data_IF_978402983792
#
_entry.id   IF_978402983792
#
_cell.length_a   1.000
_cell.length_b   1.000
_cell.length_c   1.000
_cell.angle_alpha   90.00
_cell.angle_beta   90.00
_cell.angle_gamma   90.00
#
_symmetry.space_group_name_H-M   'P 1'
#
loop_
_entity.id
_entity.type
_entity.pdbx_description
1 polymer ?
#
# COMPACT_ATOMS: atom_id res chain seq x y z
N UNK A 1 -62.47 35.50 22.30
CA UNK A 1 -60.98 34.40 22.99
C UNK A 1 -60.99 33.96 21.28
N UNK A 2 -59.51 34.11 21.14
CA UNK A 2 -59.29 33.47 19.51
C UNK A 2 -58.37 31.88 20.05
N UNK A 3 -58.24 31.21 19.88
CA UNK A 3 -57.03 30.22 19.27
C UNK A 3 -56.19 30.19 18.72
N UNK A 4 -54.68 30.81 19.51
CA UNK A 4 -54.00 30.69 19.11
C UNK A 4 -53.12 29.44 18.95
N UNK A 5 -53.64 28.52 19.21
CA UNK A 5 -52.51 27.12 19.17
C UNK A 5 -52.10 26.27 18.14
N UNK A 6 -52.66 26.35 17.17
CA UNK A 6 -53.06 25.53 15.81
C UNK A 6 -51.88 26.10 14.80
N UNK A 7 -51.47 26.95 14.97
CA UNK A 7 -50.46 27.37 13.84
C UNK A 7 -49.56 27.23 14.12
N UNK A 8 -48.61 27.26 15.71
CA UNK A 8 -47.49 26.71 15.82
C UNK A 8 -46.97 25.51 15.67
N UNK A 9 -47.83 24.06 15.43
CA UNK A 9 -47.14 23.03 15.77
C UNK A 9 -47.23 22.52 14.27
N UNK A 10 -47.85 23.29 13.71
CA UNK A 10 -47.60 22.62 11.77
C UNK A 10 -46.16 23.46 11.31
N UNK A 11 -45.73 24.35 11.59
CA UNK A 11 -44.73 24.84 11.16
C UNK A 11 -43.21 24.10 12.08
N UNK A 12 -43.35 23.43 13.39
CA UNK A 12 -41.92 22.77 13.87
C UNK A 12 -42.15 21.22 13.48
N UNK A 13 -43.02 20.54 13.17
CA UNK A 13 -43.11 19.02 12.22
C UNK A 13 -41.99 19.22 10.97
N UNK A 14 -42.12 19.82 10.30
CA UNK A 14 -40.76 19.82 8.88
C UNK A 14 -39.73 20.13 9.02
N UNK A 15 -39.42 20.52 10.56
CA UNK A 15 -38.09 21.48 10.32
C UNK A 15 -37.36 20.51 11.56
N UNK A 16 -37.87 19.34 12.11
CA UNK A 16 -37.49 18.41 12.24
C UNK A 16 -37.04 17.39 11.59
N UNK A 17 -38.06 17.04 10.76
CA UNK A 17 -37.89 15.56 9.65
C UNK A 17 -36.86 16.14 8.65
N UNK A 18 -36.47 17.46 8.01
CA UNK A 18 -35.13 17.64 7.57
C UNK A 18 -34.23 17.44 8.12
N UNK A 19 -34.19 17.88 9.26
CA UNK A 19 -32.67 18.37 10.48
C UNK A 19 -32.69 16.61 10.42
N UNK A 20 -33.92 15.93 10.79
CA UNK A 20 -33.59 14.52 11.02
C UNK A 20 -32.58 13.60 9.83
N UNK A 21 -33.11 13.88 8.68
CA UNK A 21 -32.32 13.45 7.10
C UNK A 21 -31.44 14.18 6.95
N UNK A 22 -31.11 15.35 7.21
CA UNK A 22 -29.36 16.01 7.16
C UNK A 22 -28.61 14.43 8.09
N UNK A 23 -28.78 14.10 9.43
CA UNK A 23 -28.26 13.68 9.82
C UNK A 23 -27.72 12.20 9.71
N UNK A 24 -28.57 11.63 8.61
CA UNK A 24 -28.18 10.19 8.39
C UNK A 24 -27.01 10.07 7.10
N UNK A 25 -26.65 11.11 6.49
CA UNK A 25 -25.48 11.34 5.58
C UNK A 25 -24.21 11.27 5.34
N UNK A 26 -23.53 11.05 6.77
CA UNK A 26 -22.54 11.06 7.52
C UNK A 26 -21.68 9.32 7.24
N UNK A 27 -22.16 9.15 6.88
CA UNK A 27 -21.53 7.37 6.32
C UNK A 27 -19.85 7.55 6.67
N UNK A 28 -19.43 7.47 7.41
CA UNK A 28 -17.49 7.42 7.53
C UNK A 28 -17.65 6.37 6.56
N UNK A 29 -16.91 7.36 5.54
CA UNK A 29 -15.67 6.31 4.62
C UNK A 29 -15.07 5.84 5.54
N UNK A 30 -14.57 4.64 5.59
CA UNK A 30 -13.81 4.13 6.77
C UNK A 30 -12.41 4.28 5.53
N UNK A 31 -11.76 5.28 5.77
CA UNK A 31 -10.36 5.02 5.22
C UNK A 31 -9.61 3.52 5.56
N UNK A 32 -9.49 3.18 3.77
CA UNK A 32 -8.71 2.30 4.47
C UNK A 32 -7.57 2.26 4.91
N UNK A 33 -7.54 1.43 6.01
CA UNK A 33 -6.38 1.53 7.23
C UNK A 33 -5.28 1.42 6.63
N UNK A 34 -4.83 3.14 6.64
CA UNK A 34 -3.39 3.23 6.29
C UNK A 34 -2.05 2.25 7.04
N UNK A 35 -2.20 1.17 6.09
CA UNK A 35 -0.62 0.09 7.24
C UNK A 35 0.52 0.88 7.09
N UNK A 36 0.64 1.54 8.24
CA UNK A 36 1.73 1.80 8.44
C UNK A 36 3.10 0.04 8.08
N UNK A 37 3.79 0.65 6.58
CA UNK A 37 4.74 0.10 6.08
C UNK A 37 5.63 -0.07 7.26
N UNK A 38 6.35 -1.49 7.40
CA UNK A 38 7.65 -1.39 8.65
C UNK A 38 8.78 -2.91 8.13
N UNK A 39 10.07 -1.85 7.99
CA UNK A 39 10.89 -2.63 7.49
C UNK A 39 11.48 -3.95 8.47
N UNK A 40 10.94 -3.78 9.65
CA UNK A 40 11.14 -5.39 10.17
C UNK A 40 10.28 -6.58 9.61
N UNK A 41 9.25 -5.88 9.46
CA UNK A 41 8.40 -7.29 8.60
C UNK A 41 8.86 -7.31 7.05
N UNK A 42 9.13 -6.71 6.72
CA UNK A 42 9.21 -6.55 5.41
C UNK A 42 11.12 -6.73 5.01
N UNK A 43 11.83 -6.70 6.45
CA UNK A 43 12.84 -7.73 5.70
C UNK A 43 12.51 -9.32 5.90
N UNK A 44 11.84 -9.53 7.37
CA UNK A 44 11.39 -11.34 7.24
C UNK A 44 10.63 -11.35 5.63
N UNK A 45 9.87 -10.60 5.10
CA UNK A 45 9.27 -10.53 3.64
C UNK A 45 10.51 -11.21 2.62
N UNK A 46 11.17 -10.13 2.39
CA UNK A 46 12.35 -10.66 1.56
C UNK A 46 13.70 -11.54 1.93
N UNK A 47 13.72 -11.27 2.90
CA UNK A 47 14.81 -12.58 3.24
C UNK A 47 14.07 -14.04 2.69
N UNK A 48 12.55 -14.04 3.03
CA UNK A 48 12.15 -15.52 2.67
C UNK A 48 11.70 -15.75 1.02
N UNK A 49 11.54 -14.36 0.50
CA UNK A 49 11.14 -14.35 -1.38
C UNK A 49 12.01 -13.73 -2.13
N UNK A 50 12.66 -13.05 -1.66
CA UNK A 50 13.46 -12.02 -2.42
C UNK A 50 15.33 -12.24 -2.18
N UNK A 51 15.43 -12.47 -1.33
CA UNK A 51 17.13 -12.59 -1.02
C UNK A 51 17.63 -13.28 -2.09
N UNK A 52 17.29 -14.58 -2.26
CA UNK A 52 18.14 -15.52 -3.12
C UNK A 52 18.48 -15.27 -4.50
N UNK A 53 17.79 -14.34 -5.19
CA UNK A 53 17.82 -13.49 -6.34
C UNK A 53 18.81 -11.67 -6.10
N UNK A 54 18.19 -11.26 -5.46
CA UNK A 54 18.39 -10.13 -4.91
C UNK A 54 19.53 -9.85 -3.99
N UNK A 55 19.72 -10.96 -3.45
CA UNK A 55 20.98 -10.84 -2.59
C UNK A 55 20.62 -9.99 -1.34
N UNK A 56 22.05 -10.74 -0.01
CA UNK A 56 21.26 -9.76 1.35
C UNK A 56 21.00 -8.39 1.18
N UNK A 57 22.37 -8.06 0.86
CA UNK A 57 21.90 -6.41 0.90
C UNK A 57 21.55 -5.88 -0.54
N UNK A 58 20.89 -6.85 -1.43
CA UNK A 58 19.81 -5.94 -2.80
C UNK A 58 20.78 -5.99 -3.76
N UNK A 59 21.79 -6.07 -4.04
CA UNK A 59 22.86 -5.90 -5.09
C UNK A 59 22.67 -6.66 -6.41
N UNK A 60 21.59 -7.72 -6.70
CA UNK A 60 21.36 -8.42 -7.46
C UNK A 60 22.00 -9.65 -7.62
N UNK A 61 22.83 -9.57 -7.12
CA UNK A 61 23.82 -10.80 -6.30
C UNK A 61 23.43 -11.54 -5.49
N UNK A 62 22.40 -12.03 -5.23
CA UNK A 62 21.71 -13.20 -4.62
C UNK A 62 22.51 -15.26 -5.23
N UNK A 63 22.53 -15.96 -4.56
CA UNK A 63 22.79 -17.78 -4.91
C UNK A 63 22.36 -17.78 -6.69
N UNK A 64 21.16 -17.14 -6.63
CA UNK A 64 20.39 -18.00 -7.85
C UNK A 64 20.65 -16.68 -8.68
N UNK A 65 21.11 -15.85 -8.57
CA UNK A 65 21.03 -14.36 -9.81
C UNK A 65 22.27 -15.01 -11.32
N UNK A 66 22.74 -16.11 -10.85
CA UNK A 66 24.15 -16.04 -11.77
C UNK A 66 23.07 -17.05 -12.75
N UNK A 67 22.16 -18.25 -12.54
CA UNK A 67 21.91 -19.03 -13.41
C UNK A 67 20.98 -18.14 -14.14
N UNK A 68 20.17 -16.76 -14.03
CA UNK A 68 18.97 -16.13 -14.53
C UNK A 68 19.59 -15.11 -15.75
N UNK A 69 18.63 -15.60 -16.73
CA UNK A 69 18.79 -15.02 -18.30
C UNK A 69 18.87 -13.70 -18.23
N UNK A 70 17.95 -13.06 -16.90
CA UNK A 70 18.13 -11.47 -17.09
C UNK A 70 18.27 -11.46 -15.39
N UNK A 71 19.52 -10.25 -15.38
CA UNK A 71 20.43 -9.99 -14.01
C UNK A 71 18.95 -9.03 -12.65
N UNK A 72 18.95 -9.86 -11.50
CA UNK A 72 17.80 -9.43 -10.49
C UNK A 72 18.44 -7.78 -10.59
N UNK A 73 17.22 -6.86 -10.42
CA UNK A 73 17.91 -5.39 -10.26
C UNK A 73 18.69 -5.55 -9.28
N UNK A 74 19.44 -4.43 -8.90
CA UNK A 74 20.70 -4.46 -8.30
C UNK A 74 19.89 -2.74 -7.72
N UNK A 75 19.28 -2.42 -6.49
CA UNK A 75 19.17 -1.66 -5.92
C UNK A 75 19.97 -0.10 -5.82
N UNK A 76 21.30 -0.37 -5.50
CA UNK A 76 22.14 0.69 -5.27
C UNK A 76 22.19 1.49 -6.45
N UNK A 77 21.71 0.89 -7.43
CA UNK A 77 21.56 2.18 -8.88
C UNK A 77 20.42 3.30 -9.06
N UNK A 78 21.48 4.02 -9.48
CA UNK A 78 20.56 5.09 -9.42
C UNK A 78 18.76 4.92 -10.25
N UNK A 79 19.50 4.06 -11.45
CA UNK A 79 17.60 3.47 -11.86
C UNK A 79 16.76 3.13 -11.41
N UNK A 80 17.35 2.35 -10.51
CA UNK A 80 16.15 1.87 -8.92
C UNK A 80 16.43 3.12 -8.00
N UNK A 81 16.96 3.55 -7.48
CA UNK A 81 16.57 4.90 -6.82
C UNK A 81 15.80 5.63 -7.22
N UNK A 82 15.55 6.11 -8.66
CA UNK A 82 14.46 7.30 -8.65
C UNK A 82 13.02 6.66 -9.26
N UNK A 83 12.96 5.44 -8.95
CA UNK A 83 11.36 4.54 -8.61
C UNK A 83 10.82 4.84 -7.67
N UNK A 84 9.95 5.18 -7.53
CA UNK A 84 8.70 5.69 -6.65
C UNK A 84 8.56 4.36 -5.87
N UNK A 85 7.62 4.40 -4.91
CA UNK A 85 7.48 3.10 -4.34
C UNK A 85 6.47 2.64 -4.65
N UNK A 86 5.33 3.59 -5.36
CA UNK A 86 4.12 3.13 -5.85
C UNK A 86 4.61 2.17 -7.19
N UNK A 87 5.94 2.85 -7.95
CA UNK A 87 6.58 2.08 -8.98
C UNK A 87 7.01 0.53 -8.88
N UNK A 88 7.78 0.85 -7.14
CA UNK A 88 8.40 -0.62 -6.84
C UNK A 88 7.07 -1.73 -6.06
N UNK A 89 5.81 -1.18 -6.02
CA UNK A 89 5.12 -1.83 -5.09
C UNK A 89 4.57 -2.66 -6.55
N UNK A 90 4.06 -1.57 -7.39
CA UNK A 90 3.78 -2.66 -8.41
C UNK A 90 4.84 -3.27 -9.45
N UNK A 91 5.86 -3.24 -9.64
CA UNK A 91 7.30 -4.50 -9.76
C UNK A 91 6.75 -5.47 -9.22
N UNK A 92 6.09 -5.55 -7.79
CA UNK A 92 6.45 -6.67 -6.85
C UNK A 92 4.50 -7.13 -7.15
N UNK A 93 3.92 -6.50 -7.21
CA UNK A 93 2.58 -6.99 -7.45
C UNK A 93 2.47 -7.80 -8.75
N UNK A 94 2.95 -7.10 -9.86
CA UNK A 94 2.89 -7.69 -11.37
C UNK A 94 4.00 -8.71 -11.71
N UNK A 95 5.44 -8.58 -11.40
CA UNK A 95 6.28 -9.11 -11.50
C UNK A 95 7.09 -8.04 -13.48
N UNK A 96 7.81 -8.54 -13.79
CA UNK A 96 8.33 -8.37 -14.67
C UNK A 96 8.67 -9.42 -15.72
N UNK A 97 7.76 -8.27 -16.99
CA UNK A 97 7.18 -9.12 -18.47
C UNK A 97 8.97 -10.04 -18.74
N UNK A 98 9.34 -11.22 -19.39
CA UNK A 98 10.03 -11.62 -19.99
C UNK A 98 11.45 -11.96 -19.17
N UNK A 99 11.16 -11.93 -17.81
CA UNK A 99 11.75 -12.09 -16.69
C UNK A 99 11.79 -12.91 -15.56
N UNK A 100 12.64 -13.73 -14.57
CA UNK A 100 12.54 -14.64 -13.70
C UNK A 100 11.84 -14.03 -12.51
N UNK A 101 11.34 -12.53 -12.30
CA UNK A 101 10.54 -11.32 -11.18
C UNK A 101 9.09 -12.21 -11.93
N UNK A 102 8.66 -12.33 -11.26
CA UNK A 102 7.32 -12.89 -11.05
C UNK A 102 6.39 -12.12 -10.48
N UNK A 103 5.08 -12.39 -10.80
CA UNK A 103 3.88 -11.57 -9.91
C UNK A 103 3.76 -12.00 -8.21
N UNK A 104 3.88 -11.42 -7.35
CA UNK A 104 3.55 -12.03 -5.92
C UNK A 104 2.85 -11.63 -5.42
N UNK A 105 1.43 -11.06 -6.53
CA UNK A 105 -0.10 -11.01 -6.34
C UNK A 105 -0.85 -12.06 -5.88
N UNK A 106 -1.54 -12.33 -4.78
CA UNK A 106 -2.16 -13.71 -4.48
C UNK A 106 -1.07 -14.22 -3.34
N UNK A 107 0.26 -13.93 -3.82
CA UNK A 107 1.32 -15.15 -2.68
C UNK A 107 1.63 -14.19 -1.43
N UNK A 108 1.75 -12.95 -1.18
CA UNK A 108 2.09 -11.92 -0.56
C UNK A 108 0.46 -10.83 -0.16
N UNK A 109 0.28 -10.67 1.05
CA UNK A 109 -0.91 -9.54 1.11
C UNK A 109 -0.31 -8.21 1.03
N UNK A 110 -1.67 -7.62 0.50
CA UNK A 110 -0.56 -6.14 0.35
C UNK A 110 0.07 -5.71 1.52
N UNK A 111 -0.29 -5.36 2.79
CA UNK A 111 0.46 -4.89 3.79
C UNK A 111 2.20 -5.61 3.32
N UNK A 112 2.21 -7.04 3.04
CA UNK A 112 3.66 -7.45 2.79
C UNK A 112 4.59 -6.84 1.96
N UNK A 113 3.76 -6.75 0.89
CA UNK A 113 4.48 -5.80 -0.57
C UNK A 113 4.78 -4.74 -0.48
N UNK A 114 3.85 -4.08 0.53
CA UNK A 114 4.09 -2.34 1.26
C UNK A 114 5.71 -2.44 1.90
N UNK A 115 5.57 -3.65 3.17
CA UNK A 115 6.77 -3.62 3.75
C UNK A 115 7.75 -4.18 3.27
N UNK A 116 7.94 -4.74 2.20
CA UNK A 116 8.70 -5.07 1.39
C UNK A 116 9.68 -4.36 1.00
N UNK A 117 8.85 -3.23 0.27
CA UNK A 117 8.86 -2.07 -0.40
C UNK A 117 9.79 -0.86 0.35
N UNK A 118 9.24 -0.56 1.74
CA UNK A 118 10.00 0.08 2.92
C UNK A 118 11.07 -1.15 2.93
N UNK A 119 11.71 -2.22 3.34
CA UNK A 119 12.88 -3.35 3.66
C UNK A 119 13.71 -2.60 2.20
N UNK A 120 13.41 -2.47 0.44
CA UNK A 120 13.88 -2.45 -0.05
C UNK A 120 14.63 -0.91 -0.67
N UNK A 121 14.00 -0.14 0.29
CA UNK A 121 14.60 1.52 0.38
C UNK A 121 14.99 1.82 1.47
N UNK A 122 15.29 0.52 2.61
CA UNK A 122 16.24 0.61 3.70
C UNK A 122 17.49 0.18 2.96
N UNK A 123 17.18 -0.79 2.26
CA UNK A 123 18.64 -1.34 1.89
C UNK A 123 19.17 -0.46 0.90
N UNK A 124 18.37 -0.15 0.11
CA UNK A 124 19.04 1.15 -1.21
C UNK A 124 19.83 2.27 -0.48
N UNK A 125 19.43 2.35 0.35
CA UNK A 125 20.51 3.53 1.39
C UNK A 125 21.34 3.55 2.19
N UNK A 126 21.74 2.15 2.61
CA UNK A 126 22.97 1.86 3.34
C UNK A 126 24.13 1.53 2.72
N UNK A 127 24.02 2.17 1.37
CA UNK A 127 25.10 1.96 0.38
C UNK A 127 25.92 3.58 0.08
N UNK A 128 25.40 4.01 0.71
CA UNK A 128 26.09 5.35 0.82
C UNK A 128 26.97 6.13 1.64
#
# INVERSE_FOLDING_TARGET
MRPIHHSLILTIVPVIIVAGLIGLGFHSFAHAQDYPADTTRGKAVYERHCQKCHGVGGWGNGPDAQALKVAPANFHRFSSFLKSDEELLRTIEHGVVFSPMHSWRGQLTDGEMQDVVAYVRFLSQQAQ
#
